data_IF_491417154968
#
_entry.id   IF_491417154968
#
_cell.length_a   1.000
_cell.length_b   1.000
_cell.length_c   1.000
_cell.angle_alpha   90.00
_cell.angle_beta   90.00
_cell.angle_gamma   90.00
#
_symmetry.space_group_name_H-M   'P 1'
#
loop_
_entity.id
_entity.type
_entity.pdbx_description
1 polymer ?
#
# COMPACT_ATOMS: atom_id res chain seq x y z
N UNK A 1 -34.52 13.75 11.19
CA UNK A 1 -34.76 13.45 12.15
C UNK A 1 -34.06 12.25 11.97
N UNK A 2 -32.94 11.58 11.93
CA UNK A 2 -32.96 10.64 13.37
C UNK A 2 -33.93 9.17 12.45
N UNK A 3 -32.90 8.02 12.50
CA UNK A 3 -31.49 7.19 13.34
C UNK A 3 -30.81 6.54 12.56
N UNK A 4 -29.50 6.53 11.86
CA UNK A 4 -28.32 5.47 13.03
C UNK A 4 -28.94 3.55 13.02
N UNK A 5 -28.05 3.47 12.47
CA UNK A 5 -27.68 1.72 12.98
C UNK A 5 -27.11 1.16 11.82
N UNK A 6 -25.59 1.05 12.21
CA UNK A 6 -24.78 0.25 11.23
C UNK A 6 -23.20 0.27 12.67
N UNK A 7 -23.01 -0.84 13.16
CA UNK A 7 -22.34 -0.90 13.91
C UNK A 7 -21.72 -2.57 13.34
N UNK A 8 -20.62 -1.57 12.39
CA UNK A 8 -19.28 -2.56 12.08
C UNK A 8 -18.55 -2.45 12.72
N UNK A 9 -18.01 -3.49 13.86
CA UNK A 9 -16.83 -3.85 14.45
C UNK A 9 -15.62 -4.34 13.60
N UNK A 10 -14.55 -3.31 13.11
CA UNK A 10 -13.52 -3.73 12.87
C UNK A 10 -12.52 -3.60 13.81
N UNK A 11 -12.26 -4.07 14.94
CA UNK A 11 -10.74 -4.06 15.45
C UNK A 11 -9.58 -4.49 14.47
N UNK A 12 -8.68 -3.38 14.10
CA UNK A 12 -7.39 -3.32 13.83
C UNK A 12 -6.84 -2.57 14.17
N UNK A 13 -6.59 -2.15 15.92
CA UNK A 13 -5.81 -1.24 16.11
C UNK A 13 -4.62 -1.36 15.59
N UNK A 14 -4.18 0.07 14.41
CA UNK A 14 -2.48 -0.14 13.86
C UNK A 14 -1.51 -0.64 14.80
N UNK A 15 -0.93 -1.45 14.68
CA UNK A 15 0.08 -1.69 15.12
C UNK A 15 1.17 -0.92 14.65
N UNK A 16 1.58 -0.02 15.66
CA UNK A 16 2.24 1.11 15.04
C UNK A 16 3.80 0.96 14.99
N UNK A 17 3.38 1.38 13.62
CA UNK A 17 5.12 1.82 12.68
C UNK A 17 5.61 2.34 13.55
N UNK A 18 6.47 2.21 14.45
CA UNK A 18 7.34 2.95 15.13
C UNK A 18 8.39 4.09 14.20
N UNK A 19 7.62 5.35 14.22
CA UNK A 19 8.38 6.54 13.27
C UNK A 19 9.74 6.24 14.61
N UNK A 20 10.58 6.22 14.35
CA UNK A 20 12.27 6.10 13.91
C UNK A 20 12.47 7.03 12.65
N UNK A 21 12.75 8.22 12.97
CA UNK A 21 13.08 9.51 12.22
C UNK A 21 14.84 8.58 11.68
N UNK A 22 14.21 8.62 10.58
CA UNK A 22 15.96 8.97 9.63
C UNK A 22 15.77 9.14 8.38
N UNK A 23 15.94 11.07 8.19
CA UNK A 23 16.21 11.87 7.07
C UNK A 23 17.47 10.97 6.02
N UNK A 24 16.55 10.33 5.27
CA UNK A 24 17.59 10.10 3.82
C UNK A 24 16.23 10.35 2.75
N UNK A 25 16.48 11.51 2.34
CA UNK A 25 15.77 11.63 0.36
C UNK A 25 14.81 10.38 0.37
N UNK A 26 13.90 10.03 0.99
CA UNK A 26 13.27 8.80 1.01
C UNK A 26 12.11 8.73 1.47
N UNK A 27 11.12 7.98 0.67
CA UNK A 27 9.68 7.90 1.23
C UNK A 27 9.65 7.04 2.40
N UNK A 28 8.75 7.71 3.02
CA UNK A 28 8.74 6.95 4.24
C UNK A 28 7.82 5.96 4.17
N UNK A 29 7.85 4.82 5.11
CA UNK A 29 7.35 3.48 4.77
C UNK A 29 5.46 3.65 5.02
N UNK A 30 5.17 4.52 5.89
CA UNK A 30 3.88 5.20 5.35
C UNK A 30 2.98 5.66 4.52
N UNK A 31 3.63 6.71 3.92
CA UNK A 31 3.37 7.21 2.56
C UNK A 31 4.02 6.03 1.82
N UNK A 32 4.58 5.49 1.84
CA UNK A 32 5.15 4.42 0.62
C UNK A 32 3.85 3.36 0.36
N UNK A 33 3.79 3.14 1.55
CA UNK A 33 2.17 2.61 1.91
C UNK A 33 0.87 2.67 1.19
N UNK A 34 0.33 3.98 1.20
CA UNK A 34 -0.37 4.70 0.72
C UNK A 34 -0.26 4.86 -0.73
N UNK A 35 1.13 5.40 -1.04
CA UNK A 35 1.27 5.52 -2.85
C UNK A 35 1.19 4.33 -3.21
N UNK A 36 1.42 3.29 -2.92
CA UNK A 36 0.76 1.69 -2.91
C UNK A 36 -0.73 1.39 -3.40
N UNK A 37 -1.50 1.92 -2.05
CA UNK A 37 -3.10 1.50 -2.25
C UNK A 37 -3.04 2.66 -2.96
N UNK A 38 -3.05 3.55 -3.30
CA UNK A 38 -3.41 4.71 -4.41
C UNK A 38 -3.16 4.17 -5.66
N UNK A 39 -1.91 3.61 -6.24
CA UNK A 39 -1.49 3.09 -7.61
C UNK A 39 -2.86 1.95 -7.79
N UNK A 40 -2.69 1.02 -6.51
CA UNK A 40 -3.70 0.16 -6.89
C UNK A 40 -4.96 -0.09 -7.27
N UNK A 41 -5.64 1.27 -6.49
CA UNK A 41 -6.97 1.73 -6.67
C UNK A 41 -7.03 2.73 -7.91
N UNK A 42 -5.86 3.24 -8.74
CA UNK A 42 -6.20 3.34 -9.97
C UNK A 42 -6.09 2.42 -10.88
N UNK A 43 -5.08 1.41 -10.61
CA UNK A 43 -5.32 -0.02 -11.42
C UNK A 43 -6.30 -0.33 -11.57
N UNK A 44 -7.24 -0.71 -10.44
CA UNK A 44 -8.60 -1.23 -10.39
C UNK A 44 -9.59 -0.55 -11.36
N UNK A 45 -9.53 1.10 -10.96
CA UNK A 45 -11.03 1.97 -12.18
C UNK A 45 -10.20 2.15 -13.30
N UNK A 46 -8.79 1.21 -14.14
CA UNK A 46 -8.64 1.90 -14.60
C UNK A 46 -6.97 0.64 -15.51
N UNK A 47 -7.51 -0.23 -15.57
CA UNK A 47 -6.47 -1.51 -15.93
C UNK A 47 -5.96 -1.18 -16.98
N UNK A 48 -5.08 -0.02 -17.12
CA UNK A 48 -3.80 0.06 -18.31
C UNK A 48 -2.57 -0.04 -18.12
N UNK A 49 -1.60 -0.38 -18.63
CA UNK A 49 0.06 -0.83 -18.90
C UNK A 49 0.61 -0.11 -18.01
N UNK A 50 0.29 1.16 -18.16
CA UNK A 50 0.90 2.39 -17.22
C UNK A 50 0.41 2.25 -15.87
N UNK A 51 -0.86 2.32 -15.79
CA UNK A 51 -1.33 2.31 -14.28
C UNK A 51 -0.77 0.56 -13.64
N UNK A 52 -0.70 -0.35 -14.40
CA UNK A 52 0.55 -1.40 -14.18
C UNK A 52 1.83 -1.24 -13.20
N UNK A 53 2.24 -0.44 -14.80
CA UNK A 53 3.78 -0.38 -14.15
C UNK A 53 3.72 0.56 -12.72
N UNK A 54 2.76 1.53 -12.96
CA UNK A 54 2.87 2.34 -11.56
C UNK A 54 2.41 1.65 -10.24
N UNK A 55 1.19 0.90 -10.32
CA UNK A 55 1.68 -0.25 -9.29
C UNK A 55 2.71 -1.04 -8.85
N UNK A 56 3.72 -1.32 -9.89
CA UNK A 56 4.59 -2.21 -9.36
C UNK A 56 5.40 -1.53 -9.05
N UNK A 57 5.90 0.00 -9.29
CA UNK A 57 7.04 0.32 -9.07
C UNK A 57 6.41 0.80 -7.32
N UNK A 58 4.83 1.56 -7.13
CA UNK A 58 4.82 1.51 -5.98
C UNK A 58 5.06 0.66 -4.69
N UNK A 59 4.71 -0.56 -4.90
CA UNK A 59 5.15 -1.52 -4.56
C UNK A 59 6.10 -1.99 -4.10
N UNK A 60 7.10 -2.10 -5.00
CA UNK A 60 8.91 -2.11 -5.36
C UNK A 60 9.50 -1.00 -4.37
N UNK A 61 9.14 0.68 -3.90
CA UNK A 61 9.16 1.88 -3.23
C UNK A 61 8.64 1.02 -1.57
N UNK A 62 7.41 0.73 -1.57
CA UNK A 62 6.94 0.26 -0.64
C UNK A 62 7.46 -1.10 0.44
N UNK A 63 8.15 -1.74 -0.30
CA UNK A 63 9.06 -3.03 0.02
C UNK A 63 10.04 -2.26 0.41
N UNK A 64 10.78 -1.25 -0.32
CA UNK A 64 12.16 -1.22 -0.03
C UNK A 64 11.91 0.01 0.86
N UNK A 65 11.16 0.33 1.49
CA UNK A 65 11.02 1.73 2.57
C UNK A 65 10.20 0.88 3.84
N UNK A 66 9.45 -0.29 3.40
CA UNK A 66 8.82 -1.05 4.85
C UNK A 66 9.75 -2.58 5.17
N UNK A 67 10.15 -3.13 4.23
CA UNK A 67 10.41 -4.07 4.05
C UNK A 67 9.22 -5.09 3.73
N UNK A 68 9.42 -6.29 4.01
CA UNK A 68 8.85 -7.83 3.65
C UNK A 68 8.63 -8.62 4.13
N UNK A 69 8.66 -8.68 5.72
CA UNK A 69 8.91 -10.29 6.40
C UNK A 69 7.98 -11.34 6.30
N UNK A 70 6.90 -10.78 5.67
CA UNK A 70 5.21 -11.86 5.23
C UNK A 70 5.50 -12.38 3.84
N UNK A 71 6.43 -11.82 3.25
CA UNK A 71 6.67 -12.01 1.58
C UNK A 71 5.35 -11.40 0.97
N UNK A 72 4.74 -11.33 1.32
CA UNK A 72 3.11 -10.57 1.21
C UNK A 72 3.17 -9.37 -0.10
N UNK A 73 4.43 -8.32 -0.07
CA UNK A 73 4.92 -7.48 -1.22
C UNK A 73 4.77 -7.67 -2.64
N UNK A 74 6.29 -9.31 -2.34
CA UNK A 74 6.55 -10.03 -2.96
C UNK A 74 5.43 -10.70 -3.80
N UNK A 75 4.73 -11.27 -3.16
CA UNK A 75 3.74 -12.19 -4.28
C UNK A 75 3.02 -11.23 -5.03
N UNK A 76 2.51 -10.18 -3.82
CA UNK A 76 1.83 -8.97 -5.27
C UNK A 76 2.71 -8.35 -6.88
N UNK A 77 3.61 -8.35 -6.96
CA UNK A 77 5.06 -8.50 -7.61
C UNK A 77 4.67 -9.40 -8.56
N UNK A 78 5.03 -10.62 -7.77
CA UNK A 78 5.20 -11.63 -8.89
C UNK A 78 3.57 -11.76 -9.30
N UNK A 79 2.24 -11.44 -8.72
CA UNK A 79 0.80 -11.53 -9.70
C UNK A 79 0.91 -10.28 -10.97
N UNK A 80 1.64 -9.51 -10.94
CA UNK A 80 1.60 -8.19 -11.67
C UNK A 80 2.88 -8.37 -12.98
N UNK A 81 2.82 -9.95 -12.84
CA UNK A 81 4.04 -10.57 -13.97
C UNK A 81 4.25 -10.05 -15.19
N UNK A 82 3.16 -9.43 -15.92
CA UNK A 82 2.54 -9.28 -17.33
C UNK A 82 2.00 -7.72 -17.57
N UNK A 83 2.44 -6.73 -16.93
CA UNK A 83 2.63 -5.19 -17.44
C UNK A 83 3.65 -5.25 -18.50
#
# INVERSE_FOLDING_TARGET
>A
MKKLLLLFVCIVVFSSCSNDDDSSSGISCPQAAQDAADAIAAFTADPTTENCITVRNALEAQRDSCGDPTGSIAAQLAALTQC
#
